data_IF_941494102848
#
_entry.id   IF_941494102848
#
_cell.length_a   1.000
_cell.length_b   1.000
_cell.length_c   1.000
_cell.angle_alpha   90.00
_cell.angle_beta   90.00
_cell.angle_gamma   90.00
#
_symmetry.space_group_name_H-M   'P 1'
#
loop_
_entity.id
_entity.type
_entity.pdbx_description
1 polymer ?
#
# COMPACT_ATOMS: atom_id res chain seq x y z
N UNK A 1 4.93 -16.78 1.71
CA UNK A 1 4.92 -16.42 2.67
C UNK A 1 6.54 -16.66 3.44
N UNK A 2 7.29 -15.35 3.60
CA UNK A 2 8.38 -15.32 4.38
C UNK A 2 8.74 -14.90 5.71
N UNK A 3 9.49 -14.72 6.54
CA UNK A 3 9.86 -13.21 7.57
C UNK A 3 10.90 -13.11 7.16
N UNK A 4 11.51 -11.76 7.03
CA UNK A 4 12.70 -11.65 6.79
C UNK A 4 13.15 -10.33 7.33
N UNK A 5 14.32 -10.36 7.88
CA UNK A 5 14.96 -9.68 8.81
C UNK A 5 15.38 -8.22 8.19
N UNK A 6 14.63 -7.13 8.66
CA UNK A 6 15.75 -6.03 7.85
C UNK A 6 16.39 -4.87 9.06
N UNK A 7 16.94 -5.61 9.96
CA UNK A 7 18.20 -4.82 10.72
C UNK A 7 17.21 -4.79 12.15
N UNK A 8 16.35 -3.86 12.35
CA UNK A 8 15.67 -4.10 13.73
C UNK A 8 14.60 -4.69 13.96
N UNK A 9 14.33 -4.98 12.83
CA UNK A 9 12.93 -5.91 13.07
C UNK A 9 12.71 -6.80 11.77
N UNK A 10 11.75 -7.92 12.24
CA UNK A 10 10.98 -9.09 11.00
C UNK A 10 9.92 -8.61 10.59
N UNK A 11 9.92 -8.46 9.28
CA UNK A 11 8.98 -8.22 8.74
C UNK A 11 8.25 -9.52 8.17
N UNK A 12 7.02 -9.68 7.99
CA UNK A 12 5.71 -11.23 7.15
C UNK A 12 5.91 -10.35 5.57
N UNK A 13 6.67 -11.20 4.89
CA UNK A 13 6.03 -10.76 3.35
C UNK A 13 5.63 -11.94 2.61
N UNK A 14 4.98 -11.07 1.62
CA UNK A 14 4.16 -12.54 0.47
C UNK A 14 4.72 -11.72 -0.57
N UNK A 15 5.10 -12.74 -1.45
CA UNK A 15 5.46 -11.94 -2.94
C UNK A 15 5.05 -13.19 -3.75
N UNK A 16 3.97 -12.50 -5.03
CA UNK A 16 3.37 -12.84 -5.67
C UNK A 16 3.75 -12.74 -7.19
N UNK A 17 4.42 -13.36 -7.78
CA UNK A 17 5.13 -13.67 -9.53
C UNK A 17 4.45 -13.44 -10.45
N UNK A 18 4.54 -13.54 -11.70
CA UNK A 18 3.73 -13.76 -12.83
C UNK A 18 3.28 -15.06 -13.19
N UNK A 19 4.42 -16.23 -12.23
CA UNK A 19 3.82 -17.48 -12.44
C UNK A 19 3.13 -18.10 -11.55
N UNK A 20 2.57 -17.42 -10.62
CA UNK A 20 2.30 -17.93 -9.39
C UNK A 20 0.53 -18.00 -9.75
N UNK A 21 0.01 -17.32 -10.49
CA UNK A 21 -1.34 -17.35 -10.52
C UNK A 21 -1.77 -18.80 -10.50
N UNK A 22 -2.99 -19.32 -10.20
CA UNK A 22 -3.20 -20.54 -10.05
C UNK A 22 -4.37 -20.32 -11.36
N UNK A 23 -3.50 -21.54 -11.90
CA UNK A 23 -4.37 -22.16 -13.30
C UNK A 23 -5.88 -22.43 -12.76
N UNK A 24 -6.84 -21.27 -13.43
CA UNK A 24 -8.44 -22.08 -13.23
C UNK A 24 -8.48 -23.07 -14.42
N UNK A 25 -8.94 -24.74 -13.44
CA UNK A 25 -9.04 -25.92 -14.00
C UNK A 25 -9.03 -25.72 -14.95
N UNK A 26 -8.35 -26.26 -15.88
CA UNK A 26 -8.36 -26.99 -17.43
C UNK A 26 -8.76 -28.42 -16.86
N UNK A 27 -9.54 -28.88 -17.17
CA UNK A 27 -9.65 -30.37 -17.32
C UNK A 27 -8.25 -31.33 -18.03
N UNK A 28 -8.14 -32.68 -16.82
CA UNK A 28 -6.65 -33.26 -16.91
C UNK A 28 -7.07 -34.22 -18.37
N UNK A 29 -6.38 -33.65 -18.95
CA UNK A 29 -5.63 -35.51 -19.92
C UNK A 29 -4.22 -35.19 -20.31
N UNK A 30 -3.73 -36.39 -19.53
CA UNK A 30 -1.81 -36.52 -20.12
C UNK A 30 -2.03 -36.86 -21.56
N UNK A 31 -1.43 -35.89 -22.44
CA UNK A 31 -0.95 -35.92 -23.85
C UNK A 31 0.96 -36.69 -23.59
N UNK A 32 0.87 -37.50 -24.90
CA UNK A 32 2.63 -38.51 -24.93
C UNK A 32 3.38 -36.92 -25.28
N UNK A 33 4.39 -37.10 -23.90
CA UNK A 33 5.65 -36.70 -24.05
C UNK A 33 6.56 -37.58 -25.72
N UNK A 34 6.88 -36.16 -26.29
CA UNK A 34 8.25 -36.36 -27.23
C UNK A 34 9.20 -35.56 -26.62
N UNK A 35 10.26 -36.17 -26.64
CA UNK A 35 12.07 -35.82 -26.49
C UNK A 35 11.83 -35.42 -28.14
N UNK A 36 12.63 -34.22 -28.10
CA UNK A 36 13.24 -34.36 -29.07
C UNK A 36 14.19 -33.42 -29.26
N UNK A 37 15.57 -32.93 -29.71
CA UNK A 37 16.40 -32.09 -30.16
C UNK A 37 16.68 -30.39 -29.39
N UNK A 38 17.94 -30.50 -28.24
CA UNK A 38 18.09 -29.39 -27.98
C UNK A 38 18.44 -28.41 -29.41
N UNK A 39 18.50 -26.87 -28.67
CA UNK A 39 18.69 -25.87 -29.76
C UNK A 39 19.22 -25.08 -28.38
N UNK A 40 20.70 -24.38 -28.51
CA UNK A 40 20.87 -23.82 -27.27
C UNK A 40 19.81 -22.46 -27.10
N UNK A 41 19.62 -22.28 -25.80
CA UNK A 41 18.85 -21.30 -25.65
C UNK A 41 19.39 -19.92 -25.84
N UNK A 42 18.50 -18.79 -27.23
CA UNK A 42 19.23 -17.96 -26.93
C UNK A 42 19.11 -16.81 -25.73
N UNK A 43 19.83 -16.43 -25.05
CA UNK A 43 19.09 -15.26 -23.65
C UNK A 43 18.19 -14.10 -24.69
N UNK A 44 17.03 -14.32 -24.62
CA UNK A 44 15.96 -13.97 -24.99
C UNK A 44 15.97 -13.39 -23.45
N UNK A 45 16.06 -12.47 -22.74
CA UNK A 45 15.92 -11.71 -21.41
C UNK A 45 14.98 -11.22 -21.50
N UNK A 46 13.86 -11.80 -21.61
CA UNK A 46 12.55 -10.94 -20.95
C UNK A 46 12.80 -10.17 -20.27
N UNK A 47 12.03 -8.82 -20.39
CA UNK A 47 12.25 -7.92 -19.50
C UNK A 47 11.93 -7.90 -18.69
N UNK A 48 12.61 -7.20 -17.15
CA UNK A 48 12.17 -8.26 -15.73
C UNK A 48 11.09 -7.80 -15.31
N UNK A 49 10.01 -8.17 -15.03
CA UNK A 49 8.36 -7.62 -14.48
C UNK A 49 8.79 -6.49 -13.73
N UNK A 50 7.72 -5.88 -14.32
CA UNK A 50 7.87 -4.51 -13.43
C UNK A 50 7.24 -4.80 -11.56
N UNK A 51 8.05 -4.33 -10.86
CA UNK A 51 7.90 -4.34 -9.32
C UNK A 51 6.81 -3.71 -8.98
N UNK A 52 5.56 -4.09 -8.00
CA UNK A 52 4.40 -3.61 -7.22
C UNK A 52 4.53 -3.74 -5.79
N UNK A 53 5.05 -2.37 -4.70
CA UNK A 53 4.79 -2.78 -3.38
C UNK A 53 3.71 -2.29 -3.14
N UNK A 54 3.19 -3.44 -1.87
CA UNK A 54 1.53 -2.60 -2.00
C UNK A 54 1.77 -2.37 -0.10
N UNK A 55 1.47 -1.46 0.39
CA UNK A 55 1.44 -0.57 1.62
C UNK A 55 -0.26 -0.75 2.22
N UNK A 56 -0.62 -1.45 3.30
CA UNK A 56 -1.25 -1.10 4.51
C UNK A 56 -1.74 -0.29 5.11
N UNK A 57 -2.99 -0.26 5.90
CA UNK A 57 -3.23 1.05 6.32
C UNK A 57 -2.73 0.73 7.98
N UNK A 58 -2.85 1.78 8.59
CA UNK A 58 -2.74 1.67 9.82
C UNK A 58 -3.88 1.04 10.76
N UNK A 59 -3.35 0.43 12.02
CA UNK A 59 -4.12 0.13 13.35
C UNK A 59 -4.88 -1.79 12.63
N UNK A 60 -6.01 -1.26 12.02
CA UNK A 60 -6.63 -2.81 11.69
C UNK A 60 -6.51 -3.18 10.23
N UNK A 61 -5.52 -2.59 9.85
CA UNK A 61 -4.93 -3.16 8.38
C UNK A 61 -3.77 -4.40 8.41
N UNK A 62 -3.90 -5.07 6.90
CA UNK A 62 -2.59 -5.75 7.02
C UNK A 62 -2.47 -6.01 5.51
N UNK A 63 -1.29 -6.78 5.41
CA UNK A 63 -1.06 -6.84 3.82
C UNK A 63 -2.57 -7.59 3.07
N UNK A 64 -2.95 -8.63 4.42
CA UNK A 64 -4.45 -9.22 3.68
C UNK A 64 -5.60 -8.54 3.15
N UNK A 65 -5.67 -7.19 3.64
CA UNK A 65 -6.49 -6.38 2.66
C UNK A 65 -6.51 -6.41 1.07
N UNK A 66 -4.58 -6.30 0.92
CA UNK A 66 -4.42 -6.68 -0.75
C UNK A 66 -4.15 -8.10 -0.79
N UNK A 67 -4.22 -8.66 -0.52
CA UNK A 67 -3.81 -9.95 -0.97
C UNK A 67 -5.49 -10.57 -1.45
N UNK A 68 -6.74 -10.35 -0.36
CA UNK A 68 -7.70 -10.76 -1.24
C UNK A 68 -8.35 -9.80 -1.77
N UNK A 69 -7.75 -8.73 -2.14
CA UNK A 69 -8.42 -7.84 -3.44
C UNK A 69 -8.17 -7.77 -4.65
N UNK A 70 -6.53 -6.74 -4.84
CA UNK A 70 -6.21 -6.64 -5.67
C UNK A 70 -4.68 -7.30 -6.20
N UNK A 71 -4.24 -7.64 -4.89
CA UNK A 71 -3.02 -8.68 -5.46
C UNK A 71 -2.76 -9.59 -6.41
N UNK A 72 -3.74 -10.63 -6.03
CA UNK A 72 -3.58 -11.67 -7.45
C UNK A 72 -3.78 -11.31 -9.08
N UNK A 73 -4.96 -10.25 -9.16
CA UNK A 73 -4.84 -10.03 -10.41
C UNK A 73 -3.92 -8.90 -10.88
N UNK A 74 -2.94 -7.61 -9.92
CA UNK A 74 -1.64 -7.46 -10.61
C UNK A 74 -0.62 -8.44 -11.14
N UNK A 75 -0.69 -9.59 -10.27
CA UNK A 75 0.47 -11.17 -10.50
C UNK A 75 -0.09 -11.11 -11.64
N UNK A 76 -1.75 -11.41 -11.99
CA UNK A 76 -1.61 -12.08 -13.26
C UNK A 76 -1.77 -11.22 -14.34
N UNK A 77 -1.62 -10.19 -14.02
CA UNK A 77 -1.13 -8.93 -15.24
C UNK A 77 0.24 -8.80 -15.63
N UNK A 78 1.11 -9.64 -14.95
CA UNK A 78 2.86 -9.78 -15.00
C UNK A 78 3.46 -9.39 -14.29
N UNK A 79 2.91 -8.67 -13.29
CA UNK A 79 3.75 -7.57 -12.31
C UNK A 79 4.16 -8.49 -11.30
N UNK A 80 5.19 -7.93 -10.42
CA UNK A 80 5.79 -8.46 -9.48
C UNK A 80 5.53 -8.41 -8.60
N UNK A 81 4.56 -8.62 -7.79
CA UNK A 81 3.97 -8.05 -6.67
C UNK A 81 4.20 -8.09 -4.91
N UNK A 82 4.72 -7.95 -4.43
CA UNK A 82 5.49 -7.88 -2.78
C UNK A 82 4.59 -7.05 -2.30
N UNK A 83 3.79 -7.83 -1.20
CA UNK A 83 3.40 -7.08 0.04
C UNK A 83 3.67 -7.41 1.48
N UNK A 84 3.61 -6.86 2.20
CA UNK A 84 4.36 -7.00 3.31
C UNK A 84 2.99 -6.41 5.18
N UNK A 85 3.59 -6.95 5.93
CA UNK A 85 2.86 -6.27 6.91
C UNK A 85 3.80 -5.85 7.68
N UNK A 86 3.17 -3.84 8.04
CA UNK A 86 4.39 -3.22 8.43
C UNK A 86 4.15 -3.47 9.87
N UNK A 87 5.44 -2.69 10.68
CA UNK A 87 6.17 -3.22 11.87
C UNK A 87 4.65 -2.85 12.69
N UNK A 88 4.44 -3.99 13.58
CA UNK A 88 3.46 -3.63 14.39
C UNK A 88 2.22 -4.50 14.16
N UNK A 89 2.18 -4.58 12.64
CA UNK A 89 0.75 -5.29 12.52
C UNK A 89 0.97 -6.80 11.89
N UNK A 90 0.08 -7.56 11.60
CA UNK A 90 -0.44 -8.73 10.98
C UNK A 90 0.37 -9.55 11.69
N UNK A 91 1.81 -10.50 11.13
CA UNK A 91 2.65 -11.14 11.53
C UNK A 91 3.82 -10.40 11.63
N UNK A 92 3.70 -9.22 11.39
CA UNK A 92 5.29 -8.45 11.81
C UNK A 92 5.82 -8.30 13.17
N UNK A 93 7.09 -8.33 13.48
CA UNK A 93 7.05 -7.98 15.03
C UNK A 93 6.26 -6.54 15.34
N UNK A 94 6.20 -6.76 16.50
CA UNK A 94 5.63 -5.63 17.63
C UNK A 94 6.40 -4.98 18.39
N UNK A 95 7.58 -4.61 18.20
CA UNK A 95 8.31 -3.56 19.32
C UNK A 95 7.61 -2.58 20.45
N UNK A 96 8.16 -2.48 20.89
CA UNK A 96 8.10 -1.33 22.58
C UNK A 96 7.57 0.18 21.50
N UNK A 97 8.53 -0.06 20.89
CA UNK A 97 9.23 1.66 20.54
C UNK A 97 9.91 1.32 18.86
N UNK A 98 9.83 2.80 18.09
CA UNK A 98 9.98 2.67 16.69
C UNK A 98 9.34 3.26 15.65
N UNK A 99 7.86 3.55 16.34
CA UNK A 99 7.20 3.61 15.51
C UNK A 99 7.13 4.86 15.02
N UNK A 100 7.89 5.95 14.44
CA UNK A 100 8.02 7.18 13.50
C UNK A 100 8.02 6.75 12.14
N UNK A 101 7.23 7.94 11.67
CA UNK A 101 7.03 7.60 10.05
C UNK A 101 8.41 7.20 9.39
N UNK A 102 9.26 8.10 9.39
CA UNK A 102 10.48 7.81 9.01
C UNK A 102 11.14 6.17 9.21
N UNK A 103 10.48 5.43 10.56
CA UNK A 103 11.13 4.08 10.54
C UNK A 103 10.09 3.26 9.66
N UNK A 104 9.34 3.54 9.23
CA UNK A 104 7.96 2.82 8.10
C UNK A 104 8.84 2.86 6.60
N UNK A 105 9.31 3.92 6.66
CA UNK A 105 9.92 4.48 5.51
C UNK A 105 11.48 3.81 5.58
N UNK A 106 12.31 3.73 6.25
CA UNK A 106 12.97 2.79 6.69
C UNK A 106 13.26 1.38 6.20
N UNK A 107 12.35 0.86 6.76
CA UNK A 107 11.55 -0.73 6.81
C UNK A 107 11.51 -1.26 5.37
N UNK A 108 10.65 -0.31 4.08
CA UNK A 108 10.92 -0.35 3.08
C UNK A 108 11.86 -0.22 2.34
N UNK A 109 13.04 0.60 2.52
CA UNK A 109 13.94 0.50 2.01
C UNK A 109 15.10 -0.61 2.33
N UNK A 110 14.97 -0.94 3.41
CA UNK A 110 15.66 -2.24 4.14
C UNK A 110 15.33 -3.27 3.62
N UNK A 111 13.47 -3.05 3.47
CA UNK A 111 12.81 -4.48 2.41
C UNK A 111 13.30 -4.95 0.97
N UNK A 112 13.41 -4.07 0.55
CA UNK A 112 13.44 -3.48 -0.85
C UNK A 112 15.29 -3.99 -0.97
N UNK A 113 16.09 -4.08 -0.08
CA UNK A 113 17.18 -4.28 -0.75
C UNK A 113 17.29 -5.47 -0.09
N UNK A 114 16.93 -6.31 0.66
CA UNK A 114 16.69 -7.65 1.65
C UNK A 114 16.05 -8.35 0.27
N UNK A 115 15.37 -7.93 -0.65
CA UNK A 115 14.67 -8.54 -1.72
C UNK A 115 15.36 -8.40 -3.40
N UNK A 116 16.60 -8.02 -2.77
CA UNK A 116 17.52 -7.55 -3.65
C UNK A 116 16.84 -6.88 -5.25
N UNK A 117 16.09 -6.20 -4.91
CA UNK A 117 14.95 -4.90 -5.79
C UNK A 117 15.69 -3.78 -6.05
N UNK A 118 16.52 -3.67 -7.23
CA UNK A 118 17.43 -2.55 -7.10
C UNK A 118 16.28 -1.54 -8.25
N UNK A 119 15.81 -1.81 -9.18
CA UNK A 119 15.43 -0.88 -9.79
C UNK A 119 14.27 -0.18 -8.93
N UNK A 120 13.85 1.03 -9.60
CA UNK A 120 12.38 1.84 -9.71
C UNK A 120 11.04 0.50 -9.20
N UNK A 121 10.51 0.75 -8.57
CA UNK A 121 8.93 0.16 -7.99
C UNK A 121 8.07 1.04 -7.59
N UNK A 122 6.94 0.24 -8.15
CA UNK A 122 5.70 1.27 -8.20
C UNK A 122 4.79 0.71 -6.62
N UNK A 123 4.82 1.98 -6.12
CA UNK A 123 4.26 1.87 -4.33
C UNK A 123 2.42 2.32 -4.70
N UNK A 124 2.10 1.29 -4.25
CA UNK A 124 0.47 1.40 -4.20
C UNK A 124 -0.43 1.31 -2.65
N UNK A 125 -0.32 2.56 -2.12
CA UNK A 125 -0.44 3.01 -0.12
C UNK A 125 -1.85 3.02 -0.37
N UNK A 126 -2.38 2.26 1.06
CA UNK A 126 -3.83 2.17 1.30
C UNK A 126 -3.52 3.56 2.75
N UNK A 127 -4.24 4.73 2.83
CA UNK A 127 -4.40 4.86 4.11
C UNK A 127 -3.10 5.74 4.59
N UNK A 128 -2.89 5.11 5.91
CA UNK A 128 -1.91 5.53 5.90
C UNK A 128 -0.09 4.66 4.96
N UNK A 129 -0.67 3.68 4.31
CA UNK A 129 0.77 2.99 3.55
C UNK A 129 0.94 4.15 2.59
N UNK A 130 -0.45 4.65 2.22
CA UNK A 130 0.27 6.19 1.11
C UNK A 130 1.08 7.12 1.63
N UNK A 131 0.79 7.25 2.98
CA UNK A 131 1.43 8.63 3.98
C UNK A 131 2.92 7.71 3.42
N UNK A 132 3.62 6.85 3.92
CA UNK A 132 4.88 6.27 3.69
C UNK A 132 5.25 5.88 2.45
N UNK A 133 4.65 6.04 1.25
CA UNK A 133 4.75 5.88 -0.18
C UNK A 133 5.55 7.43 -0.22
N UNK A 134 4.60 7.92 0.09
CA UNK A 134 5.12 9.83 -0.29
C UNK A 134 6.46 10.04 0.79
N UNK A 135 6.36 9.63 1.72
CA UNK A 135 7.80 9.45 2.93
C UNK A 135 8.48 9.10 1.98
N UNK A 136 8.94 7.64 1.36
CA UNK A 136 9.91 6.91 0.71
C UNK A 136 10.33 7.66 -0.75
N UNK A 137 9.12 8.24 -1.65
CA UNK A 137 9.06 8.61 -2.55
C UNK A 137 10.25 10.17 -2.64
N UNK A 138 10.27 10.79 -1.44
CA UNK A 138 10.42 12.10 -1.33
C UNK A 138 12.26 11.62 -0.84
N UNK A 139 12.48 10.82 -0.24
CA UNK A 139 13.76 10.55 0.35
C UNK A 139 14.47 9.39 -0.81
N UNK A 140 13.55 8.63 -1.62
CA UNK A 140 14.23 8.10 -2.12
C UNK A 140 14.12 8.42 -4.17
N UNK A 141 14.04 8.92 -4.03
CA UNK A 141 13.23 9.90 -5.89
C UNK A 141 13.92 8.67 -7.01
N UNK A 142 14.86 8.33 -6.63
CA UNK A 142 15.62 7.51 -8.00
C UNK A 142 14.63 5.74 -8.28
N UNK A 143 14.04 5.66 -6.63
CA UNK A 143 13.68 4.21 -6.17
C UNK A 143 12.13 4.03 -6.33
N UNK A 144 11.44 5.31 -6.54
CA UNK A 144 9.89 5.05 -7.12
C UNK A 144 9.83 5.21 -9.00
N UNK A 145 9.46 4.25 -9.38
CA UNK A 145 8.64 4.50 -11.01
C UNK A 145 7.41 5.34 -10.77
N UNK A 146 6.41 5.11 -9.94
CA UNK A 146 5.22 6.41 -9.93
C UNK A 146 4.56 5.37 -7.99
N UNK A 147 3.67 6.14 -7.62
CA UNK A 147 2.62 6.39 -6.37
C UNK A 147 1.31 5.73 -6.73
N UNK A 148 0.57 5.11 -6.02
CA UNK A 148 -1.16 4.55 -6.44
C UNK A 148 -1.02 5.32 -4.90
N UNK A 149 -1.96 6.10 -4.44
CA UNK A 149 -2.55 5.83 -2.87
C UNK A 149 -4.25 5.83 -3.02
N UNK A 150 -4.52 5.51 -2.03
CA UNK A 150 -5.77 4.98 -2.10
C UNK A 150 -6.39 5.45 -0.51
N UNK A 151 -7.51 6.55 -0.75
CA UNK A 151 -7.51 7.37 0.59
C UNK A 151 -6.32 7.57 2.01
N UNK A 152 -5.34 8.71 1.17
CA UNK A 152 -4.02 8.63 1.73
C UNK A 152 -3.75 10.26 1.25
N UNK A 153 -2.80 11.11 2.43
CA UNK A 153 -2.72 12.58 2.23
C UNK A 153 -0.51 12.15 2.32
N UNK A 154 0.07 13.35 2.06
CA UNK A 154 1.68 13.52 2.99
C UNK A 154 1.43 13.55 3.92
N UNK A 155 2.74 13.24 4.93
CA UNK A 155 2.58 13.37 6.37
C UNK A 155 2.69 15.46 6.65
N UNK A 156 1.88 16.18 6.02
CA UNK A 156 1.70 17.69 6.56
C UNK A 156 1.12 17.90 7.79
N UNK A 157 1.05 19.12 8.21
CA UNK A 157 0.68 19.26 9.79
C UNK A 157 -0.86 19.25 9.85
N UNK A 158 -1.55 19.15 8.72
CA UNK A 158 -3.13 18.75 8.60
C UNK A 158 -3.17 17.63 9.28
N UNK A 159 -2.33 16.25 8.85
CA UNK A 159 -2.31 15.05 8.55
C UNK A 159 -1.86 14.37 10.04
N UNK A 160 -0.67 15.03 10.58
CA UNK A 160 -0.45 15.18 11.63
C UNK A 160 -1.37 15.48 12.86
N UNK A 161 -1.95 16.52 12.74
CA UNK A 161 -3.18 16.70 13.67
C UNK A 161 -4.89 15.41 13.25
N UNK A 162 -4.90 15.27 12.12
CA UNK A 162 -5.91 14.33 11.60
C UNK A 162 -5.55 13.02 12.87
N UNK A 163 -4.11 12.60 12.54
CA UNK A 163 -3.83 11.19 12.69
C UNK A 163 -3.84 11.58 14.77
N UNK A 164 -3.11 12.18 15.29
CA UNK A 164 -3.04 12.64 16.55
C UNK A 164 -4.26 12.26 17.20
N UNK A 165 -5.32 12.98 16.62
CA UNK A 165 -6.77 13.07 17.02
C UNK A 165 -7.43 11.77 16.87
N UNK A 166 -7.23 10.79 15.91
CA UNK A 166 -7.57 9.68 15.59
C UNK A 166 -6.94 8.56 16.76
N UNK A 167 -5.81 8.53 16.91
CA UNK A 167 -5.37 7.79 17.94
C UNK A 167 -5.62 7.57 19.12
N UNK A 168 -5.81 9.09 19.78
CA UNK A 168 -6.36 9.53 20.74
C UNK A 168 -7.60 9.02 21.05
N UNK A 169 -8.53 8.98 19.85
CA UNK A 169 -9.70 8.87 20.35
C UNK A 169 -9.96 6.91 20.64
N UNK A 170 -8.93 6.37 19.51
CA UNK A 170 -8.83 4.75 19.64
C UNK A 170 -8.32 4.36 21.31
N UNK A 171 -7.35 5.37 21.69
CA UNK A 171 -6.43 5.13 22.96
C UNK A 171 -7.27 5.03 24.51
N UNK A 172 -8.23 6.13 23.91
CA UNK A 172 -9.24 6.22 25.03
C UNK A 172 -9.96 5.32 24.95
N UNK A 173 -10.71 4.83 24.07
CA UNK A 173 -11.85 4.01 24.25
C UNK A 173 -11.59 2.64 24.35
N UNK A 174 -10.47 2.00 23.73
CA UNK A 174 -9.47 1.18 24.14
C UNK A 174 -9.09 1.00 25.95
N UNK A 175 -9.17 1.85 26.35
CA UNK A 175 -8.53 2.15 27.97
C UNK A 175 -9.55 2.44 28.65
N UNK A 176 -11.00 2.86 28.35
CA UNK A 176 -12.05 3.18 29.50
C UNK A 176 -13.18 2.37 29.14
N UNK A 177 -13.54 1.75 27.69
CA UNK A 177 -14.66 0.85 27.58
C UNK A 177 -14.24 -0.27 26.19
N UNK A 178 -13.25 -1.04 26.48
CA UNK A 178 -13.09 -1.55 25.36
C UNK A 178 -14.11 -2.95 24.97
N UNK A 179 -14.68 -3.10 26.31
CA UNK A 179 -15.62 -4.31 26.04
C UNK A 179 -16.79 -4.08 25.26
N UNK A 180 -17.84 -2.85 25.78
CA UNK A 180 -18.16 -2.24 25.24
C UNK A 180 -18.40 -1.63 23.97
N UNK A 181 -17.23 -1.25 23.24
CA UNK A 181 -17.01 -0.71 22.22
C UNK A 181 -16.92 -2.08 21.18
N UNK A 182 -15.85 -3.11 21.65
CA UNK A 182 -15.98 -3.99 20.64
C UNK A 182 -17.23 -4.89 21.01
N UNK A 183 -17.91 -5.17 21.59
CA UNK A 183 -19.34 -5.40 21.53
C UNK A 183 -20.47 -5.01 20.18
N UNK A 184 -20.19 -3.22 20.37
CA UNK A 184 -21.08 -2.91 19.79
C UNK A 184 -20.53 -2.70 18.25
N UNK A 185 -19.14 -2.86 17.78
CA UNK A 185 -18.53 -3.46 16.75
C UNK A 185 -18.85 -4.51 16.05
N UNK A 186 -18.66 -5.77 17.42
CA UNK A 186 -19.47 -7.27 16.98
C UNK A 186 -20.40 -7.31 16.61
N UNK A 187 -21.42 -6.46 16.98
CA UNK A 187 -23.06 -5.98 16.47
C UNK A 187 -22.80 -5.93 15.25
N UNK A 188 -22.34 -4.36 15.13
CA UNK A 188 -23.05 -3.58 14.16
C UNK A 188 -22.22 -3.87 12.95
N UNK A 189 -20.44 -4.54 12.46
CA UNK A 189 -19.98 -4.43 12.13
C UNK A 189 -18.93 -5.70 12.16
N UNK A 190 -19.56 -6.81 12.41
CA UNK A 190 -19.27 -8.30 12.38
C UNK A 190 -18.18 -8.38 13.01
N UNK A 191 -17.93 -9.73 14.12
CA UNK A 191 -16.68 -10.30 15.44
C UNK A 191 -15.58 -10.22 13.95
N UNK A 192 -15.57 -10.34 12.84
CA UNK A 192 -14.31 -10.10 12.12
C UNK A 192 -13.55 -8.97 12.14
N UNK A 193 -14.35 -7.63 12.59
CA UNK A 193 -13.80 -6.27 12.70
C UNK A 193 -13.71 -6.25 14.18
N UNK A 194 -14.48 -6.52 14.96
CA UNK A 194 -14.15 -6.67 16.57
C UNK A 194 -13.11 -7.07 16.90
N UNK A 195 -12.41 -8.25 16.53
CA UNK A 195 -10.99 -9.30 16.46
C UNK A 195 -10.06 -8.29 16.04
N UNK A 196 -10.01 -7.50 14.62
CA UNK A 196 -9.28 -6.48 14.63
C UNK A 196 -9.17 -5.32 15.08
N UNK A 197 -10.33 -4.51 15.76
CA UNK A 197 -10.31 -3.51 16.36
C UNK A 197 -9.31 -3.79 17.68
N UNK A 198 -9.70 -5.08 18.25
CA UNK A 198 -9.32 -5.59 19.72
C UNK A 198 -7.59 -5.68 19.27
N UNK A 199 -7.46 -6.33 17.97
CA UNK A 199 -5.89 -6.09 17.87
C UNK A 199 -4.74 -4.71 18.13
N UNK A 200 -5.46 -3.63 17.08
CA UNK A 200 -5.60 -2.54 17.00
C UNK A 200 -4.98 -1.50 18.44
N UNK A 201 -6.43 -2.05 19.54
CA UNK A 201 -6.81 -1.34 20.27
C UNK A 201 -5.39 -1.96 21.25
N UNK A 202 -4.90 -2.89 21.48
CA UNK A 202 -3.23 -3.70 22.12
C UNK A 202 -2.39 -3.23 21.47
N UNK A 203 -2.54 -2.68 20.01
CA UNK A 203 -1.12 -1.83 19.84
C UNK A 203 -0.85 -0.57 20.12
N UNK A 204 -1.72 -0.26 20.47
CA UNK A 204 -2.08 1.43 20.66
C UNK A 204 -1.98 1.73 22.35
N UNK A 205 -2.66 0.31 22.71
CA UNK A 205 -1.84 0.71 24.28
C UNK A 205 -0.67 0.02 24.46
N UNK A 206 -0.03 -1.23 24.44
CA UNK A 206 1.18 -1.73 24.49
C UNK A 206 2.53 -1.50 24.18
N UNK A 207 2.19 -0.84 22.71
CA UNK A 207 3.51 0.51 22.22
C UNK A 207 3.28 2.13 22.06
N UNK A 208 4.17 1.97 21.40
CA UNK A 208 4.45 3.38 21.54
C UNK A 208 3.99 4.23 20.36
N UNK A 209 3.32 3.77 19.67
CA UNK A 209 3.01 3.81 17.95
C UNK A 209 1.91 5.18 18.04
N UNK A 210 1.18 5.28 18.84
CA UNK A 210 -0.10 6.48 19.22
C UNK A 210 0.97 7.98 19.55
N UNK A 211 2.50 7.70 20.24
CA UNK A 211 3.16 9.45 20.51
C UNK A 211 3.92 9.55 18.64
N UNK A 212 4.26 8.39 18.80
CA UNK A 212 5.43 8.39 17.82
C UNK A 212 5.38 8.31 15.99
N UNK A 213 4.15 7.69 15.72
CA UNK A 213 3.60 7.68 14.48
C UNK A 213 3.62 9.11 13.78
N UNK A 214 2.76 9.88 14.63
CA UNK A 214 3.42 11.78 14.72
C UNK A 214 4.20 12.50 14.86
N UNK A 215 4.93 11.60 15.38
CA UNK A 215 6.65 12.64 16.36
C UNK A 215 7.82 12.19 15.14
N UNK A 216 7.27 13.35 13.64
CA UNK A 216 8.03 13.08 12.53
C UNK A 216 7.99 14.24 11.93
N UNK A 217 9.14 14.91 11.28
CA UNK A 217 9.34 16.01 10.63
C UNK A 217 7.86 16.32 9.61
N UNK A 218 7.10 17.26 9.34
CA UNK A 218 6.09 17.38 9.00
C UNK A 218 6.78 18.07 7.65
N UNK A 219 5.85 17.39 6.03
CA UNK A 219 5.98 17.36 4.92
C UNK A 219 6.18 18.90 4.82
N UNK A 220 6.80 19.82 3.71
CA UNK A 220 6.70 21.01 3.93
C UNK A 220 6.16 21.00 2.12
N UNK A 221 5.42 21.84 1.66
CA UNK A 221 4.25 22.03 0.61
C UNK A 221 5.97 22.12 -1.26
N UNK A 222 6.77 22.38 -0.94
CA UNK A 222 7.92 22.53 -1.44
C UNK A 222 8.86 21.43 -1.69
N UNK A 223 8.57 20.35 -0.36
CA UNK A 223 8.87 19.29 -0.33
C UNK A 223 8.26 17.80 -1.50
N UNK A 224 6.73 18.65 -1.47
CA UNK A 224 5.54 17.77 -2.23
C UNK A 224 5.68 18.21 -3.37
N UNK A 225 5.84 19.69 -3.54
CA UNK A 225 6.12 20.14 -5.09
C UNK A 225 7.29 19.42 -6.13
N UNK A 226 8.69 19.38 -5.53
CA UNK A 226 9.58 18.27 -5.44
C UNK A 226 9.83 16.88 -6.29
N UNK A 227 8.48 16.24 -5.91
CA UNK A 227 7.78 15.06 -6.07
C UNK A 227 7.80 14.85 -7.65
N UNK A 228 8.60 14.33 -8.18
CA UNK A 228 9.04 14.03 -9.63
C UNK A 228 7.95 12.89 -10.30
N UNK A 229 7.88 11.80 -9.44
CA UNK A 229 7.10 10.52 -10.11
C UNK A 229 6.06 10.99 -10.12
N UNK A 230 5.19 10.35 -10.73
CA UNK A 230 3.96 10.25 -11.39
C UNK A 230 3.15 9.43 -10.26
N UNK A 231 1.18 10.30 -9.83
CA UNK A 231 1.25 9.80 -8.92
C UNK A 231 -0.31 9.82 -9.17
N UNK A 232 -0.81 8.36 -8.77
CA UNK A 232 -2.36 8.45 -8.64
C UNK A 232 -3.09 8.50 -7.55
N UNK A 233 -3.98 9.33 -7.37
CA UNK A 233 -4.85 9.20 -5.77
C UNK A 233 -6.28 8.94 -6.14
N UNK A 234 -6.81 7.81 -5.61
CA UNK A 234 -8.13 7.55 -5.34
C UNK A 234 -8.80 7.86 -4.01
N UNK A 235 -9.94 8.35 -4.15
CA UNK A 235 -10.73 8.57 -3.04
C UNK A 235 -12.34 8.38 -2.98
N UNK A 236 -12.75 7.72 -1.88
CA UNK A 236 -14.39 8.15 -1.82
C UNK A 236 -14.75 9.63 -2.21
N UNK A 237 -15.93 9.27 -2.75
CA UNK A 237 -16.50 10.83 -2.91
C UNK A 237 -17.31 11.53 -1.80
N UNK A 238 -17.14 10.45 -0.71
CA UNK A 238 -18.05 10.72 0.39
C UNK A 238 -17.01 10.58 1.86
N UNK A 239 -15.86 10.33 1.26
CA UNK A 239 -14.84 10.56 2.29
C UNK A 239 -14.81 12.15 2.40
N UNK A 240 -13.85 11.89 3.92
CA UNK A 240 -13.32 13.48 4.67
C UNK A 240 -11.52 13.68 4.31
N UNK A 241 -10.98 12.24 3.08
CA UNK A 241 -10.39 12.84 2.51
C UNK A 241 -10.59 13.75 1.12
N UNK A 242 -11.65 13.53 0.73
CA UNK A 242 -11.90 13.80 -0.54
C UNK A 242 -11.55 15.16 -0.74
N UNK A 243 -11.60 15.54 -0.05
CA UNK A 243 -10.72 17.37 -0.37
C UNK A 243 -9.10 17.48 -0.75
N UNK A 244 -8.64 16.27 -0.76
CA UNK A 244 -6.76 16.12 -0.88
C UNK A 244 -6.92 16.03 -2.56
N UNK A 245 -8.08 15.41 -2.87
CA UNK A 245 -7.84 15.61 -4.52
C UNK A 245 -7.54 17.00 -5.33
N UNK A 246 -7.77 17.88 -5.14
CA UNK A 246 -7.54 19.42 -6.01
C UNK A 246 -6.43 19.59 -5.27
N UNK A 247 -6.48 19.56 -3.39
CA UNK A 247 -5.10 20.03 -2.95
C UNK A 247 -3.89 19.13 -3.14
N UNK A 248 -3.73 17.84 -3.92
CA UNK A 248 -2.86 17.34 -4.65
C UNK A 248 -2.49 17.83 -5.92
N UNK A 249 -3.54 17.88 -6.54
CA UNK A 249 -3.35 18.16 -8.01
C UNK A 249 -2.90 19.41 -8.64
N UNK A 250 -3.09 20.60 -7.56
CA UNK A 250 -2.29 21.39 -7.51
C UNK A 250 -1.89 21.66 -7.14
N UNK A 251 -0.24 21.04 -6.29
CA UNK A 251 0.77 21.21 -5.58
C UNK A 251 1.85 19.78 -6.48
N UNK A 252 1.39 18.67 -7.36
CA UNK A 252 2.13 18.19 -7.69
C UNK A 252 2.20 17.96 -9.23
N UNK A 253 3.26 17.98 -9.90
CA UNK A 253 3.33 18.24 -11.66
C UNK A 253 2.53 17.39 -11.95
N UNK A 254 2.40 15.78 -11.88
CA UNK A 254 2.45 14.67 -12.50
C UNK A 254 1.32 14.10 -11.76
N UNK A 255 0.59 14.29 -11.47
CA UNK A 255 -1.09 14.26 -10.64
C UNK A 255 -2.26 13.80 -10.80
N UNK A 256 -2.65 12.45 -11.04
CA UNK A 256 -4.26 12.33 -11.85
C UNK A 256 -5.31 12.49 -10.15
N UNK A 257 -6.09 12.68 -9.76
CA UNK A 257 -7.03 12.56 -9.25
C UNK A 257 -8.58 11.32 -9.28
N UNK A 258 -8.65 11.12 -8.59
CA UNK A 258 -10.19 10.11 -9.06
C UNK A 258 -11.10 9.98 -7.65
N UNK A 259 -12.31 10.62 -8.19
CA UNK A 259 -13.67 10.52 -7.35
C UNK A 259 -14.21 9.18 -7.30
N UNK A 260 -14.53 8.23 -6.34
CA UNK A 260 -15.41 7.58 -6.50
C UNK A 260 -16.98 7.38 -5.88
N UNK A 261 -18.15 8.37 -6.62
CA UNK A 261 -19.12 8.38 -6.10
C UNK A 261 -19.84 7.23 -4.79
N UNK A 262 -20.09 7.66 -3.97
CA UNK A 262 -21.15 6.73 -2.95
C UNK A 262 -19.72 6.00 -2.09
N UNK A 263 -18.89 6.09 -1.96
CA UNK A 263 -17.81 5.43 -1.25
C UNK A 263 -17.06 6.12 -0.06
N UNK A 264 -16.74 5.86 0.47
CA UNK A 264 -16.29 6.66 1.95
C UNK A 264 -14.87 5.95 2.19
N UNK A 265 -14.15 6.02 3.27
CA UNK A 265 -12.82 5.82 3.43
C UNK A 265 -12.21 4.78 3.16
N UNK A 266 -13.20 3.68 2.76
CA UNK A 266 -12.82 2.25 2.56
C UNK A 266 -12.63 1.66 1.08
N UNK A 267 -12.65 2.48 0.35
CA UNK A 267 -12.89 2.51 -1.33
C UNK A 267 -11.72 0.89 -1.52
N UNK A 268 -10.58 0.59 -0.88
CA UNK A 268 -10.10 -0.44 -1.58
C UNK A 268 -10.87 -1.78 -1.54
N UNK A 269 -11.48 -1.82 -0.62
CA UNK A 269 -12.41 -2.66 -0.19
C UNK A 269 -14.18 -3.17 -0.73
N UNK A 270 -14.29 -2.00 -0.61
CA UNK A 270 -16.03 -1.69 -1.24
C UNK A 270 -16.05 -1.23 -3.06
N UNK A 271 -14.47 -1.48 -3.51
CA UNK A 271 -14.54 -0.97 -5.01
C UNK A 271 -13.23 -1.81 -5.41
N UNK A 272 -12.99 -2.93 -4.87
CA UNK A 272 -11.85 -2.97 -5.01
C UNK A 272 -11.21 -3.32 -7.14
N UNK A 273 -12.14 -3.44 -7.10
CA UNK A 273 -12.36 -3.65 -9.32
C UNK A 273 -12.08 -2.84 -9.55
N UNK A 274 -12.21 -1.86 -9.20
CA UNK A 274 -12.30 -0.05 -9.94
C UNK A 274 -10.39 -0.12 -9.46
N UNK A 275 -10.34 0.26 -7.69
CA UNK A 275 -8.81 -0.20 -7.66
C UNK A 275 -8.00 -0.31 -8.55
N UNK A 276 -8.34 -1.61 -8.46
CA UNK A 276 -7.24 -2.32 -9.65
C UNK A 276 -6.82 -1.74 -10.68
N UNK A 277 -8.43 -2.04 -11.42
CA UNK A 277 -8.07 -1.08 -12.96
C UNK A 277 -7.56 0.20 -13.05
N UNK A 278 -7.78 0.78 -11.94
CA UNK A 278 -7.09 2.36 -12.50
C UNK A 278 -5.53 2.39 -11.63
N UNK A 279 -5.16 1.61 -10.93
CA UNK A 279 -3.75 0.91 -10.53
C UNK A 279 -2.87 0.49 -11.99
N UNK A 280 -3.78 -0.88 -12.73
CA UNK A 280 -3.10 -1.37 -13.70
C UNK A 280 -3.03 -0.10 -14.55
N UNK A 281 -3.79 0.50 -14.82
CA UNK A 281 -3.62 1.66 -16.03
C UNK A 281 -3.11 2.45 -16.03
N UNK A 282 -3.13 2.97 -14.65
CA UNK A 282 -1.19 3.93 -13.82
C UNK A 282 0.11 3.47 -14.16
N UNK A 283 0.00 2.12 -13.80
CA UNK A 283 1.18 1.53 -13.96
C UNK A 283 1.74 1.39 -15.34
N UNK A 284 0.91 1.23 -16.20
CA UNK A 284 1.44 0.64 -17.55
C UNK A 284 1.62 1.88 -18.35
N UNK A 285 1.07 3.10 -17.73
CA UNK A 285 1.39 4.60 -18.67
C UNK A 285 2.60 4.99 -17.76
N UNK A 286 2.84 4.47 -16.58
CA UNK A 286 4.26 5.65 -15.87
C UNK A 286 5.21 5.02 -16.27
N UNK A 287 5.03 3.54 -16.48
CA UNK A 287 6.01 2.47 -17.49
C UNK A 287 7.03 3.05 -18.47
N UNK A 288 8.40 3.45 -18.42
CA UNK A 288 9.40 4.06 -19.55
C UNK A 288 9.26 3.93 -20.75
N UNK A 289 8.41 2.98 -21.06
CA UNK A 289 8.28 2.17 -22.80
C UNK A 289 6.82 3.24 -23.40
N UNK A 290 6.64 4.13 -22.49
CA UNK A 290 5.17 5.37 -22.89
C UNK A 290 5.67 6.61 -22.41
N UNK A 291 6.68 7.04 -23.38
CA UNK A 291 6.80 8.64 -23.54
C UNK A 291 5.87 9.68 -24.03
N UNK A 292 4.28 9.06 -23.92
CA UNK A 292 3.39 10.22 -24.26
C UNK A 292 3.28 10.82 -22.92
N UNK A 293 2.63 12.60 -22.86
CA UNK A 293 2.51 13.02 -21.91
C UNK A 293 1.21 12.63 -21.72
N UNK A 294 0.70 13.09 -20.09
CA UNK A 294 -0.17 11.74 -19.57
C UNK A 294 -1.60 12.78 -20.07
N UNK A 295 -2.68 12.28 -20.82
CA UNK A 295 -3.35 13.07 -21.08
C UNK A 295 -4.58 13.82 -20.10
N UNK A 296 -4.32 14.79 -20.87
CA UNK A 296 -5.65 16.10 -20.12
C UNK A 296 -6.76 15.26 -20.19
N UNK A 297 -7.40 15.14 -18.98
CA UNK A 297 -8.69 14.01 -18.39
C UNK A 297 -9.73 14.61 -19.48
N UNK A 298 -10.06 13.50 -19.98
CA UNK A 298 -11.70 13.50 -20.13
C UNK A 298 -12.98 12.28 -19.61
N UNK A 299 -12.81 12.68 -17.76
CA UNK A 299 -13.44 11.97 -17.36
C UNK A 299 -14.14 12.89 -16.57
N UNK A 300 -15.74 13.68 -17.17
CA UNK A 300 -16.88 14.03 -16.20
C UNK A 300 -17.39 13.14 -15.75
#
# INVERSE_FOLDING_TARGET
>A
MAIIDVGDIRLHVQRLGPRDTPQQGGDGRPGPRHRLGGQPATDDASPAAATVVLLHGLLTDSLASYYFTIAPALAAAGLDVVMYDQRGHGRSERPATGYSLDRFVDDLGALLDRLEIPGPVHLVGNSFGGTVSFGYAMLRPGRVASISVVESEPATASWARKITGLLGRVRQEMTTNETEALDWIATHRGRHTARLAKAAGRLVRDTAIAREVTACDVVTEDAIRSLHCPVLAVYGGDSDLAEQAPWLRDRLPRCRTVLLPGHEHSVLVQAPGRVRDLVLDWIHRASPAHDDPLPAAPWR
#
